data_IF_533775761099
#
_entry.id   IF_533775761099
#
_cell.length_a   1.000
_cell.length_b   1.000
_cell.length_c   1.000
_cell.angle_alpha   90.00
_cell.angle_beta   90.00
_cell.angle_gamma   90.00
#
_symmetry.space_group_name_H-M   'P 1'
#
loop_
_entity.id
_entity.type
_entity.pdbx_description
1 polymer ?
#
# COMPACT_ATOMS: atom_id res chain seq x y z
N UNK A 1 5.65 -99.45 15.04
CA UNK A 1 5.73 -99.11 13.60
C UNK A 1 4.70 -99.27 12.22
N UNK A 2 3.90 -99.99 12.60
CA UNK A 2 2.49 -100.23 11.88
C UNK A 2 1.24 -99.13 12.03
N UNK A 3 0.98 -98.61 13.07
CA UNK A 3 0.62 -97.20 13.86
C UNK A 3 0.69 -96.14 13.23
N UNK A 4 1.87 -96.07 13.35
CA UNK A 4 2.38 -94.54 12.07
C UNK A 4 2.10 -94.42 10.90
N UNK A 5 2.24 -95.48 10.43
CA UNK A 5 1.70 -96.11 8.57
C UNK A 5 0.28 -95.52 8.63
N UNK A 6 -0.75 -95.97 9.74
CA UNK A 6 -2.41 -95.70 9.52
C UNK A 6 -2.27 -94.55 9.40
N UNK A 7 -1.81 -93.66 10.77
CA UNK A 7 -2.01 -92.61 11.33
C UNK A 7 -1.74 -91.48 9.60
N UNK A 8 -0.50 -91.53 9.14
CA UNK A 8 0.20 -90.81 7.92
C UNK A 8 -1.00 -91.23 6.77
N UNK A 9 -1.86 -92.37 6.78
CA UNK A 9 -2.71 -92.30 5.69
C UNK A 9 -4.32 -92.10 5.93
N UNK A 10 -4.34 -92.01 7.09
CA UNK A 10 -5.81 -91.42 8.31
C UNK A 10 -5.51 -89.86 7.57
N UNK A 11 -4.96 -89.31 7.62
CA UNK A 11 -4.29 -87.55 7.69
C UNK A 11 -3.92 -86.91 5.98
N UNK A 12 -3.74 -88.16 5.16
CA UNK A 12 -3.84 -88.08 4.07
C UNK A 12 -5.33 -88.31 3.29
N UNK A 13 -6.01 -89.17 3.64
CA UNK A 13 -7.37 -89.21 3.39
C UNK A 13 -8.14 -88.16 3.90
N UNK A 14 -8.27 -87.40 5.06
CA UNK A 14 -8.19 -86.68 5.53
C UNK A 14 -8.28 -85.14 5.03
N UNK A 15 -6.57 -85.14 4.40
CA UNK A 15 -6.11 -83.60 3.23
C UNK A 15 -6.91 -83.55 2.09
N UNK A 16 -7.63 -85.05 1.61
CA UNK A 16 -7.91 -85.16 0.34
C UNK A 16 -9.41 -84.58 -0.10
N UNK A 17 -10.04 -84.89 1.08
CA UNK A 17 -11.06 -84.14 1.08
C UNK A 17 -11.35 -82.38 1.52
N UNK A 18 -9.97 -81.95 1.54
CA UNK A 18 -9.57 -80.41 1.66
C UNK A 18 -9.04 -80.08 0.82
N UNK A 19 -10.35 -79.74 -0.86
CA UNK A 19 -10.32 -78.78 -2.00
C UNK A 19 -9.70 -77.96 -1.33
N UNK A 20 -7.71 -78.00 -2.01
CA UNK A 20 -7.34 -76.36 -2.31
C UNK A 20 -8.25 -75.51 -2.73
N UNK A 21 -8.41 -74.03 -2.04
CA UNK A 21 -9.18 -72.90 -2.52
C UNK A 21 -8.17 -73.11 -4.26
N UNK A 22 -9.15 -72.73 -5.18
CA UNK A 22 -8.55 -72.36 -6.61
C UNK A 22 -7.54 -71.16 -6.39
N UNK A 23 -6.77 -70.94 -7.54
CA UNK A 23 -5.73 -70.12 -7.22
C UNK A 23 -7.07 -68.83 -7.31
N UNK A 24 -6.10 -67.88 -6.04
CA UNK A 24 -7.29 -66.52 -5.77
C UNK A 24 -6.28 -65.51 -6.23
N UNK A 25 -6.48 -64.91 -7.44
CA UNK A 25 -6.09 -64.00 -8.30
C UNK A 25 -5.46 -62.66 -7.63
N UNK A 26 -6.37 -62.31 -6.38
CA UNK A 26 -6.55 -61.29 -5.52
C UNK A 26 -4.72 -61.29 -4.04
N UNK A 27 -4.40 -62.83 -3.69
CA UNK A 27 -3.40 -63.08 -3.35
C UNK A 27 -2.63 -63.34 -4.12
N UNK A 28 -1.89 -63.01 -5.10
CA UNK A 28 -0.83 -62.79 -5.89
C UNK A 28 0.02 -61.95 -5.37
N UNK A 29 1.43 -62.58 -4.87
CA UNK A 29 2.26 -61.31 -4.43
C UNK A 29 2.32 -60.08 -5.36
N UNK A 30 2.54 -60.18 -7.34
CA UNK A 30 2.82 -59.69 -8.09
C UNK A 30 1.65 -58.53 -8.03
N UNK A 31 0.51 -58.99 -8.47
CA UNK A 31 -0.98 -58.30 -8.32
C UNK A 31 -0.90 -57.24 -7.28
N UNK A 32 -0.67 -57.34 -5.81
CA UNK A 32 -0.28 -57.36 -4.56
C UNK A 32 0.85 -55.59 -4.85
N UNK A 33 1.78 -55.62 -5.74
CA UNK A 33 3.30 -55.48 -5.57
C UNK A 33 2.34 -54.36 -6.75
N UNK A 34 1.75 -55.08 -7.88
CA UNK A 34 1.41 -53.87 -9.11
C UNK A 34 0.58 -52.98 -8.36
N UNK A 35 -0.68 -53.04 -7.34
CA UNK A 35 -1.71 -52.24 -6.58
C UNK A 35 -1.47 -51.17 -6.23
N UNK A 36 -0.11 -51.56 -5.34
CA UNK A 36 0.46 -50.87 -3.88
C UNK A 36 1.37 -50.21 -5.14
N UNK A 37 2.43 -50.06 -5.93
CA UNK A 37 2.66 -49.43 -7.14
C UNK A 37 1.80 -48.05 -7.30
N UNK A 38 0.64 -48.55 -8.20
CA UNK A 38 -0.22 -47.93 -8.88
C UNK A 38 -1.11 -46.68 -7.62
N UNK A 39 -1.03 -47.22 -6.42
CA UNK A 39 -1.98 -46.43 -5.12
C UNK A 39 -1.00 -45.26 -5.25
N UNK A 40 0.62 -45.70 -4.78
CA UNK A 40 1.50 -45.35 -5.04
C UNK A 40 1.68 -44.17 -5.80
N UNK A 41 1.88 -44.38 -7.17
CA UNK A 41 1.57 -43.08 -8.14
C UNK A 41 0.38 -42.33 -8.19
N UNK A 42 -0.49 -42.78 -7.76
CA UNK A 42 -2.20 -42.11 -7.41
C UNK A 42 -1.78 -40.96 -6.84
N UNK A 43 -1.06 -41.12 -5.06
CA UNK A 43 -0.85 -40.53 -4.04
C UNK A 43 0.19 -39.53 -4.28
N UNK A 44 1.15 -39.87 -5.23
CA UNK A 44 2.30 -39.14 -5.70
C UNK A 44 1.48 -37.84 -6.78
N UNK A 45 0.33 -37.87 -7.43
CA UNK A 45 -0.17 -37.15 -8.68
C UNK A 45 -0.82 -36.26 -7.76
N UNK A 46 -1.38 -37.09 -6.68
CA UNK A 46 -2.51 -36.25 -5.94
C UNK A 46 -1.58 -34.96 -4.78
N UNK A 47 -0.59 -35.27 -4.54
CA UNK A 47 0.35 -34.48 -3.61
C UNK A 47 0.77 -33.30 -4.69
N UNK A 48 1.38 -33.69 -5.90
CA UNK A 48 1.56 -32.34 -7.19
C UNK A 48 0.41 -32.00 -7.52
N UNK A 49 -0.93 -32.33 -7.41
CA UNK A 49 -1.75 -31.45 -8.00
C UNK A 49 -2.06 -30.46 -6.71
N UNK A 50 -2.02 -30.77 -5.59
CA UNK A 50 -2.51 -29.86 -4.30
C UNK A 50 -1.07 -28.88 -4.39
N UNK A 51 0.12 -29.07 -4.42
CA UNK A 51 1.36 -28.78 -4.48
C UNK A 51 1.33 -27.51 -6.06
N UNK A 52 0.58 -27.58 -6.79
CA UNK A 52 0.60 -26.85 -8.27
C UNK A 52 -0.66 -25.89 -7.73
N UNK A 53 -1.61 -26.39 -7.11
CA UNK A 53 -2.80 -25.36 -6.77
C UNK A 53 -2.40 -24.64 -5.83
N UNK A 54 -2.11 -25.04 -5.09
CA UNK A 54 -1.27 -23.93 -4.07
C UNK A 54 -0.30 -23.02 -4.28
N UNK A 55 0.87 -23.61 -5.01
CA UNK A 55 2.00 -22.79 -5.94
C UNK A 55 1.65 -21.94 -6.71
N UNK A 56 0.10 -22.04 -8.03
CA UNK A 56 -0.07 -20.93 -8.57
C UNK A 56 -0.99 -20.05 -8.10
N UNK A 57 -1.81 -20.70 -6.88
CA UNK A 57 -2.97 -19.54 -6.27
C UNK A 57 -1.93 -18.84 -5.02
N UNK A 58 -1.06 -19.31 -4.82
CA UNK A 58 -0.11 -18.20 -3.71
C UNK A 58 0.61 -17.19 -4.49
N UNK A 59 1.31 -17.98 -5.83
CA UNK A 59 2.14 -16.70 -7.00
C UNK A 59 1.19 -15.68 -7.22
N UNK A 60 0.01 -16.46 -7.95
CA UNK A 60 -1.23 -15.62 -8.91
C UNK A 60 -1.62 -14.72 -7.50
N UNK A 61 -2.12 -15.07 -6.50
CA UNK A 61 -2.81 -14.17 -5.47
C UNK A 61 -1.84 -12.98 -4.80
N UNK A 62 -0.50 -13.06 -4.70
CA UNK A 62 0.45 -12.20 -4.48
C UNK A 62 0.69 -11.43 -5.50
N UNK A 63 0.19 -11.49 -6.94
CA UNK A 63 0.88 -10.79 -7.93
C UNK A 63 -0.66 -10.37 -8.28
N UNK A 64 -2.12 -10.21 -7.92
CA UNK A 64 -3.07 -9.56 -7.95
C UNK A 64 -3.45 -8.79 -6.91
N UNK A 65 -2.52 -9.15 -5.59
CA UNK A 65 -2.82 -7.95 -4.68
C UNK A 65 -1.79 -6.53 -5.58
N UNK A 66 -1.01 -6.97 -6.19
CA UNK A 66 -0.53 -5.62 -6.66
C UNK A 66 -0.94 -5.05 -7.50
N UNK A 67 -2.25 -5.72 -8.38
CA UNK A 67 -3.05 -4.97 -9.51
C UNK A 67 -4.00 -4.42 -8.68
N UNK A 68 -4.39 -4.93 -7.64
CA UNK A 68 -5.79 -4.28 -7.17
C UNK A 68 -4.91 -3.18 -5.82
N UNK A 69 -3.22 -3.39 -5.60
CA UNK A 69 -3.14 -2.00 -5.14
C UNK A 69 -3.48 -0.41 -6.26
N UNK A 70 -4.77 -0.15 -5.72
CA UNK A 70 -5.30 1.37 -6.14
C UNK A 70 -3.60 1.93 -6.09
N UNK A 71 -3.46 2.42 -7.71
CA UNK A 71 -2.11 3.24 -7.93
C UNK A 71 -1.95 4.52 -6.59
N UNK A 72 -0.80 3.86 -5.81
CA UNK A 72 -0.18 5.01 -4.53
C UNK A 72 -0.39 6.47 -4.82
N UNK A 73 -1.57 6.84 -5.31
CA UNK A 73 -1.53 8.23 -5.33
C UNK A 73 -0.51 8.77 -4.99
N UNK A 74 0.35 9.57 -5.20
CA UNK A 74 1.63 10.14 -5.02
C UNK A 74 1.46 11.52 -3.82
N UNK A 75 1.83 11.05 -2.75
CA UNK A 75 1.75 12.02 -1.49
C UNK A 75 1.15 13.57 -2.27
N UNK A 76 0.36 14.13 -2.30
CA UNK A 76 0.10 15.40 -3.33
C UNK A 76 0.29 15.75 -4.35
N UNK A 77 -0.27 14.95 -5.05
CA UNK A 77 0.44 15.14 -6.38
C UNK A 77 -0.96 16.40 -6.72
N UNK A 78 -2.13 16.73 -6.36
CA UNK A 78 -2.78 17.35 -6.55
C UNK A 78 -2.09 18.93 -6.36
N UNK A 79 -1.22 19.00 -5.50
CA UNK A 79 -1.17 20.09 -4.70
C UNK A 79 0.01 20.84 -5.90
N UNK A 80 0.98 19.88 -6.60
CA UNK A 80 1.83 20.31 -8.26
C UNK A 80 0.66 21.18 -8.95
N UNK A 81 -0.13 20.04 -9.05
CA UNK A 81 -0.87 20.62 -9.95
C UNK A 81 -1.92 21.85 -9.79
N UNK A 82 -2.29 21.89 -8.56
CA UNK A 82 -2.71 23.02 -8.39
C UNK A 82 -2.13 24.60 -8.43
N UNK A 83 -0.79 24.12 -8.26
CA UNK A 83 0.58 24.84 -8.07
C UNK A 83 0.49 25.66 -9.38
N UNK A 84 0.79 25.07 -10.37
CA UNK A 84 0.79 25.19 -11.90
C UNK A 84 -0.22 26.15 -12.23
N UNK A 85 -1.20 25.41 -12.22
CA UNK A 85 -2.56 26.55 -12.32
C UNK A 85 -2.56 28.23 -11.59
N UNK A 86 -2.39 27.91 -10.31
CA UNK A 86 -2.61 29.14 -9.93
C UNK A 86 -1.16 30.18 -10.09
N UNK A 87 0.30 29.58 -10.21
CA UNK A 87 1.26 30.13 -10.32
C UNK A 87 1.92 30.68 -11.88
N UNK A 88 2.10 29.15 -12.50
CA UNK A 88 2.35 29.22 -14.02
C UNK A 88 1.15 29.50 -14.69
N UNK A 89 -0.09 29.23 -14.77
CA UNK A 89 -0.82 29.72 -15.64
C UNK A 89 -1.65 31.35 -15.48
N UNK A 90 -0.98 31.54 -14.23
CA UNK A 90 -2.02 33.20 -14.05
C UNK A 90 -3.33 33.47 -13.95
N UNK A 91 -4.26 32.55 -14.28
CA UNK A 91 -5.66 32.28 -14.78
C UNK A 91 -6.83 32.21 -13.69
N UNK A 92 -6.26 31.85 -12.66
CA UNK A 92 -6.99 31.68 -11.22
C UNK A 92 -6.98 32.82 -10.44
N UNK A 93 -7.96 33.57 -10.10
CA UNK A 93 -8.43 34.44 -9.18
C UNK A 93 -8.51 33.74 -7.99
N UNK A 94 -7.18 34.67 -6.90
CA UNK A 94 -7.14 34.46 -5.73
C UNK A 94 -8.67 34.66 -4.87
N UNK A 95 -9.22 33.99 -4.08
CA UNK A 95 -10.79 33.88 -3.96
C UNK A 95 -10.38 35.41 -2.73
N UNK A 96 -9.64 35.43 -1.88
CA UNK A 96 -9.24 36.32 -0.61
C UNK A 96 -7.66 36.80 -1.09
N UNK A 97 -7.68 37.79 -0.69
CA UNK A 97 -6.54 39.04 -1.05
C UNK A 97 -6.60 39.47 0.74
N UNK A 98 -5.70 39.61 1.25
CA UNK A 98 -5.64 39.95 2.86
C UNK A 98 -5.31 41.51 2.54
N UNK A 99 -5.71 42.21 3.69
CA UNK A 99 -5.44 43.86 3.64
C UNK A 99 -4.18 43.67 5.03
N UNK A 100 -4.26 42.37 5.50
CA UNK A 100 -2.86 42.35 6.76
C UNK A 100 -2.71 40.88 6.63
N UNK A 101 -1.28 39.98 7.31
CA UNK A 101 -0.68 39.00 7.48
C UNK A 101 -1.55 38.56 8.57
N UNK A 102 -2.26 39.21 9.75
CA UNK A 102 -3.63 38.08 10.99
C UNK A 102 -4.45 37.68 10.48
N UNK A 103 -4.84 38.54 9.30
CA UNK A 103 -6.74 38.46 8.34
C UNK A 103 -6.63 36.99 8.08
N UNK A 104 -5.07 36.80 7.03
CA UNK A 104 -5.46 34.96 6.30
C UNK A 104 -5.14 34.15 7.33
N UNK A 105 -4.16 34.01 8.26
CA UNK A 105 -4.46 32.69 9.83
C UNK A 105 -5.76 33.08 9.98
N UNK A 106 -6.54 34.00 10.43
CA UNK A 106 -7.94 34.08 10.62
C UNK A 106 -8.90 33.02 10.05
N UNK A 107 -8.68 33.69 8.56
CA UNK A 107 -9.79 33.15 7.64
C UNK A 107 -9.54 31.58 7.17
N UNK A 108 -7.93 31.47 7.48
CA UNK A 108 -7.85 29.63 7.19
C UNK A 108 -8.40 29.07 8.27
N UNK A 109 -8.22 29.18 9.84
CA UNK A 109 -8.75 28.86 10.73
C UNK A 109 -10.70 28.62 10.78
N UNK A 110 -11.09 29.81 10.27
CA UNK A 110 -12.62 29.32 10.32
C UNK A 110 -12.93 28.33 9.38
N UNK A 111 -11.91 28.37 8.13
CA UNK A 111 -12.38 27.56 6.98
C UNK A 111 -12.24 26.43 7.49
N UNK A 112 -10.46 26.39 7.38
CA UNK A 112 -9.98 24.61 7.51
C UNK A 112 -10.19 24.07 9.10
N UNK A 113 -10.19 25.11 9.81
CA UNK A 113 -10.26 24.54 11.64
C UNK A 113 -9.01 25.12 11.93
N UNK A 114 -9.26 24.73 13.40
CA UNK A 114 -8.32 25.74 14.66
C UNK A 114 -6.92 24.83 14.18
N UNK A 115 -6.32 24.08 14.07
CA UNK A 115 -5.80 23.40 14.31
C UNK A 115 -4.90 23.67 12.73
N UNK A 116 -5.05 24.45 11.78
CA UNK A 116 -4.40 24.90 10.62
C UNK A 116 -3.34 25.82 11.30
N UNK A 117 -2.15 26.38 11.07
CA UNK A 117 -1.18 27.70 11.23
C UNK A 117 -0.16 27.53 10.60
N UNK A 118 -0.43 28.91 10.11
CA UNK A 118 0.63 29.25 8.92
C UNK A 118 1.98 29.28 9.20
N UNK A 119 3.26 29.04 8.98
CA UNK A 119 4.42 28.84 8.52
C UNK A 119 5.02 30.26 9.01
N UNK A 120 5.42 31.09 9.56
CA UNK A 120 6.38 32.27 9.70
C UNK A 120 7.60 32.27 8.54
N UNK A 121 7.30 32.63 7.16
CA UNK A 121 8.31 32.74 6.33
C UNK A 121 9.19 33.99 6.74
N UNK A 122 8.70 34.86 7.54
CA UNK A 122 8.89 36.73 7.43
C UNK A 122 10.72 36.63 7.29
N UNK A 123 11.51 35.42 8.13
CA UNK A 123 12.72 35.74 8.05
C UNK A 123 13.06 35.07 6.82
N UNK A 124 12.94 34.34 6.00
CA UNK A 124 13.09 34.49 4.43
C UNK A 124 12.78 35.37 3.91
N UNK A 125 12.00 36.64 4.10
CA UNK A 125 11.51 37.61 3.19
C UNK A 125 10.62 37.28 2.64
N UNK A 126 9.44 36.14 2.83
CA UNK A 126 8.48 35.76 1.83
C UNK A 126 7.49 36.34 2.61
N UNK A 127 6.15 36.85 2.49
CA UNK A 127 4.97 37.39 2.96
C UNK A 127 4.01 37.15 2.36
N UNK A 128 2.73 36.40 3.11
CA UNK A 128 1.58 35.84 2.54
C UNK A 128 1.08 37.03 1.79
N UNK A 129 0.45 36.48 0.72
CA UNK A 129 -0.02 37.44 -0.26
C UNK A 129 -1.46 36.94 -1.05
N UNK A 130 -1.90 35.97 -0.76
CA UNK A 130 -3.24 35.50 -1.33
C UNK A 130 -3.65 34.52 -0.31
N UNK A 131 -5.11 34.07 -0.69
CA UNK A 131 -5.77 32.87 0.24
C UNK A 131 -6.10 32.25 -0.61
N UNK A 132 -6.71 30.68 -1.16
CA UNK A 132 -7.43 29.98 -1.62
C UNK A 132 -8.25 28.87 -1.08
N UNK A 133 -9.38 28.73 -1.57
CA UNK A 133 -10.09 27.44 -0.99
C UNK A 133 -9.99 26.30 -2.03
N UNK A 134 -10.10 25.05 -1.95
CA UNK A 134 -10.26 24.18 -2.98
C UNK A 134 -11.19 23.14 -1.88
N UNK A 135 -12.53 22.73 -2.18
CA UNK A 135 -13.52 22.04 -1.89
C UNK A 135 -12.97 20.51 -2.38
N UNK A 136 -12.77 19.54 -1.85
CA UNK A 136 -12.30 18.22 -2.31
C UNK A 136 -13.61 17.47 -2.53
N UNK A 137 -13.77 16.40 -3.39
CA UNK A 137 -14.71 15.32 -3.16
C UNK A 137 -15.12 14.69 -2.27
N UNK A 138 -14.43 14.46 -1.14
CA UNK A 138 -14.27 13.92 0.52
C UNK A 138 -15.32 15.41 1.25
N UNK A 139 -15.58 16.43 0.98
CA UNK A 139 -16.16 17.55 1.84
C UNK A 139 -15.28 17.79 2.69
N UNK A 140 -13.67 16.96 2.73
CA UNK A 140 -12.59 18.29 3.08
C UNK A 140 -12.29 19.58 2.89
N UNK A 141 -12.53 20.61 3.35
CA UNK A 141 -11.92 22.17 3.06
C UNK A 141 -10.30 21.88 3.35
N UNK A 142 -9.68 22.16 2.04
CA UNK A 142 -8.65 22.17 1.75
C UNK A 142 -8.11 23.81 1.23
N UNK A 143 -6.99 24.15 2.05
CA UNK A 143 -6.16 25.46 1.81
C UNK A 143 -5.46 25.55 1.15
N UNK A 144 -4.79 26.96 0.38
CA UNK A 144 -3.70 27.32 -0.28
C UNK A 144 -3.45 28.55 0.20
N UNK A 145 -2.19 28.88 0.46
CA UNK A 145 -1.28 30.35 1.19
C UNK A 145 -0.67 30.31 -0.23
N UNK A 146 -0.79 32.15 -0.47
CA UNK A 146 0.54 32.38 -1.61
C UNK A 146 1.70 32.86 -0.80
N UNK A 147 2.59 32.49 -0.68
CA UNK A 147 3.75 33.81 -0.05
C UNK A 147 4.71 34.26 -1.59
N UNK A 148 4.93 35.85 -1.31
CA UNK A 148 5.38 36.07 -2.27
C UNK A 148 6.65 37.03 -1.46
N UNK A 149 7.67 37.18 -2.13
CA UNK A 149 8.79 38.05 -1.33
C UNK A 149 9.22 39.14 -2.32
N UNK A 150 9.74 40.19 -1.42
CA UNK A 150 10.65 41.39 -2.50
C UNK A 150 11.49 41.43 -3.82
N UNK A 151 11.71 40.07 -4.30
CA UNK A 151 12.25 39.71 -5.37
C UNK A 151 11.22 38.96 -6.38
N UNK A 152 9.87 39.18 -6.14
CA UNK A 152 8.72 38.64 -6.57
C UNK A 152 8.97 36.70 -7.24
N UNK A 153 9.67 35.97 -6.26
CA UNK A 153 10.03 34.81 -5.71
C UNK A 153 8.56 34.36 -5.26
N UNK A 154 8.08 33.08 -5.62
CA UNK A 154 6.62 32.78 -4.60
C UNK A 154 6.65 31.24 -4.71
N UNK A 155 6.29 31.19 -2.69
CA UNK A 155 5.44 30.20 -2.41
C UNK A 155 4.04 29.56 -1.88
N UNK A 156 3.98 28.25 -2.37
CA UNK A 156 2.40 27.77 -1.67
C UNK A 156 2.42 27.08 -0.46
N UNK A 157 1.94 27.68 0.46
CA UNK A 157 1.69 26.28 1.10
C UNK A 157 -0.04 25.72 1.33
N UNK A 158 0.40 24.67 0.90
CA UNK A 158 -0.86 23.90 0.94
C UNK A 158 -1.19 23.07 2.38
N UNK A 159 -2.68 23.31 2.94
CA UNK A 159 -2.77 22.17 3.80
C UNK A 159 -4.39 21.57 3.67
N UNK A 160 -4.51 20.29 4.04
CA UNK A 160 -5.54 19.93 4.10
C UNK A 160 -5.87 18.69 5.35
N UNK A 161 -7.11 18.71 5.75
CA UNK A 161 -7.19 17.56 6.47
C UNK A 161 -6.65 16.42 6.30
N UNK A 162 -6.61 15.44 7.71
CA UNK A 162 -5.81 14.17 7.08
C UNK A 162 -6.93 13.09 7.10
N UNK A 163 -7.63 12.50 5.99
CA UNK A 163 -8.99 11.70 5.85
C UNK A 163 -8.89 10.66 7.15
N UNK A 164 -7.75 10.10 7.35
CA UNK A 164 -7.46 9.26 8.67
C UNK A 164 -6.19 9.54 9.64
N UNK A 165 -5.97 9.29 10.86
CA UNK A 165 -4.94 9.01 11.65
C UNK A 165 -3.41 8.52 10.79
N UNK A 166 -4.23 7.28 10.13
CA UNK A 166 -3.01 6.32 9.50
C UNK A 166 -2.83 7.13 8.39
N UNK A 167 -3.05 8.39 7.65
CA UNK A 167 -2.72 8.90 6.59
C UNK A 167 -1.93 9.65 6.79
N UNK A 168 -1.88 10.93 7.74
CA UNK A 168 -0.67 11.34 8.54
C UNK A 168 0.95 10.91 7.37
N UNK A 169 1.29 12.05 6.81
CA UNK A 169 2.76 12.09 5.82
C UNK A 169 3.97 12.29 7.21
N UNK A 170 4.49 11.43 6.75
CA UNK A 170 6.56 11.36 7.20
C UNK A 170 6.77 13.24 7.14
N UNK A 171 7.67 13.77 7.70
CA UNK A 171 7.91 15.12 7.15
C UNK A 171 9.22 14.30 5.86
N UNK A 172 9.01 15.24 4.63
CA UNK A 172 9.57 14.54 3.14
C UNK A 172 9.96 15.70 2.69
N UNK A 173 10.50 15.41 1.55
CA UNK A 173 10.85 16.44 0.28
C UNK A 173 10.34 15.72 -1.43
N UNK A 174 10.18 16.56 -2.01
CA UNK A 174 10.44 16.10 -3.40
C UNK A 174 10.60 17.09 -4.32
N UNK A 175 11.69 16.52 -4.99
CA UNK A 175 12.22 17.65 -6.49
C UNK A 175 11.48 17.06 -7.75
N UNK A 176 10.46 18.18 -8.65
CA UNK A 176 9.84 17.94 -9.53
C UNK A 176 10.30 19.20 -10.98
N UNK A 177 11.10 18.62 -11.20
CA UNK A 177 12.41 19.83 -12.22
C UNK A 177 13.29 21.01 -11.29
N UNK A 178 12.11 22.30 -11.63
CA UNK A 178 12.60 23.59 -11.11
C UNK A 178 11.82 23.55 -9.57
N UNK A 179 10.79 22.64 -9.44
CA UNK A 179 9.92 22.91 -8.34
C UNK A 179 10.55 21.62 -7.24
N UNK A 180 10.55 22.45 -5.98
CA UNK A 180 10.55 21.75 -4.93
C UNK A 180 9.43 21.24 -3.89
N UNK A 181 8.96 20.18 -3.59
CA UNK A 181 7.71 20.20 -2.52
C UNK A 181 8.24 19.80 -1.18
N UNK A 182 8.22 20.42 0.41
CA UNK A 182 8.25 19.83 1.28
C UNK A 182 6.95 19.20 1.53
N UNK A 183 6.74 18.40 2.32
CA UNK A 183 5.24 18.03 2.79
C UNK A 183 5.75 17.18 4.34
N UNK A 184 4.38 17.06 5.12
CA UNK A 184 4.22 16.35 6.19
C UNK A 184 2.92 16.45 6.68
N UNK A 185 3.31 16.27 7.84
CA UNK A 185 1.70 16.55 8.70
C UNK A 185 2.07 17.25 10.16
N UNK A 186 1.07 18.48 10.37
CA UNK A 186 1.31 18.91 11.79
C UNK A 186 -0.37 18.78 12.00
N UNK A 187 -0.25 18.73 13.56
CA UNK A 187 -1.94 18.29 14.50
C UNK A 187 -2.76 17.65 13.55
N UNK A 188 -2.67 16.82 13.04
CA UNK A 188 -3.36 16.24 12.52
C UNK A 188 -3.98 16.31 10.69
N UNK A 189 -3.03 17.50 10.23
CA UNK A 189 -3.46 18.16 8.98
C UNK A 189 -2.06 17.96 8.10
N UNK A 190 -2.67 17.61 6.91
CA UNK A 190 -1.19 17.02 6.11
C UNK A 190 -0.89 18.61 5.51
N UNK A 191 0.18 18.85 5.46
CA UNK A 191 0.86 19.97 4.64
C UNK A 191 1.44 19.74 3.61
N UNK A 192 1.54 20.68 2.74
CA UNK A 192 3.07 21.06 1.52
C UNK A 192 3.15 22.40 1.02
N UNK A 193 4.56 22.84 1.01
CA UNK A 193 4.76 23.95 0.79
C UNK A 193 5.67 23.70 -0.64
N UNK A 194 5.19 24.41 -1.51
CA UNK A 194 5.46 24.23 -2.80
C UNK A 194 6.26 25.68 -3.34
N UNK A 195 7.49 25.33 -4.56
CA UNK A 195 7.96 26.88 -5.11
C UNK A 195 9.21 26.04 -5.66
N UNK A 196 10.24 27.14 -6.08
CA UNK A 196 11.38 27.17 -6.78
C UNK A 196 12.34 26.18 -5.66
N UNK A 197 13.01 25.40 -5.77
CA UNK A 197 14.13 24.51 -5.07
C UNK A 197 15.13 25.31 -4.29
N UNK A 198 15.23 26.81 -4.93
CA UNK A 198 16.68 27.83 -4.25
C UNK A 198 15.59 28.57 -3.40
N UNK A 199 14.96 28.38 -3.63
CA UNK A 199 13.56 29.59 -2.34
C UNK A 199 13.91 28.29 -1.14
N UNK A 200 12.97 26.73 -1.23
CA UNK A 200 12.67 25.95 -0.57
C UNK A 200 13.62 25.60 0.34
N UNK A 201 15.02 25.49 -0.21
CA UNK A 201 16.79 24.87 0.36
C UNK A 201 16.84 26.05 0.99
N UNK A 202 16.12 27.70 1.02
CA UNK A 202 16.92 28.46 1.86
C UNK A 202 16.64 28.26 3.49
N UNK A 203 17.54 28.12 4.35
CA UNK A 203 17.71 27.80 5.50
C UNK A 203 16.85 28.07 6.32
N UNK A 204 16.68 29.40 6.51
CA UNK A 204 15.51 30.25 7.16
C UNK A 204 14.08 29.45 6.70
N UNK A 205 13.58 28.94 5.44
CA UNK A 205 12.36 28.44 5.01
C UNK A 205 12.55 27.13 5.83
N UNK A 206 13.51 26.44 5.51
CA UNK A 206 13.87 25.17 5.95
C UNK A 206 13.65 25.02 7.73
N UNK A 207 14.16 25.90 8.48
CA UNK A 207 13.96 26.12 10.15
C UNK A 207 12.87 26.70 10.58
N UNK A 208 11.92 27.30 9.58
CA UNK A 208 10.66 27.92 9.64
C UNK A 208 9.42 26.53 9.72
N UNK A 209 9.75 25.63 8.89
CA UNK A 209 8.42 24.13 8.44
C UNK A 209 9.26 23.12 9.38
N UNK A 210 10.52 23.29 9.83
CA UNK A 210 11.11 22.43 10.88
C UNK A 210 10.26 22.66 12.13
N UNK A 211 9.93 24.03 12.53
CA UNK A 211 9.74 24.31 13.94
C UNK A 211 8.09 24.10 14.30
N UNK A 212 7.21 23.94 12.51
CA UNK A 212 5.81 23.05 12.59
C UNK A 212 6.05 21.87 12.64
N UNK A 213 6.83 21.35 12.32
CA UNK A 213 6.43 19.26 12.69
C UNK A 213 7.22 18.99 13.89
#
# INVERSE_FOLDING_TARGET
MKQWQQDAQRLRAALESVRMPGENPALDPAAIRARRAERARMRFAMAASFVFCVGLGTFGGWQARGWNAQPAVAPMSDALNAYRMLVVNRTAKVDYRPTGANDLQRWLTTRVGTSAKLPDLSAAGFRPVGGRLFTTDVGATSAMVLYEDDAGRTLSFYVRPAESSRRLLPAGQRVDGPLLARYGSVNGLNFAVVGPADSLEEKAVVRALDQQT
#
